data_IF_918083073015
#
_entry.id   IF_918083073015
#
_cell.length_a   1.000
_cell.length_b   1.000
_cell.length_c   1.000
_cell.angle_alpha   90.00
_cell.angle_beta   90.00
_cell.angle_gamma   90.00
#
_symmetry.space_group_name_H-M   'P 1'
#
loop_
_entity.id
_entity.type
_entity.pdbx_description
1 polymer ?
#
# COMPACT_ATOMS: atom_id res chain seq x y z
N UNK A 1 -39.68 27.69 -35.39
CA UNK A 1 -38.66 27.37 -36.06
C UNK A 1 -38.45 26.26 -35.40
N UNK A 2 -38.50 25.39 -36.75
CA UNK A 2 -38.58 23.84 -36.41
C UNK A 2 -36.99 23.18 -37.31
N UNK A 3 -36.24 22.79 -36.61
CA UNK A 3 -35.34 22.03 -37.44
C UNK A 3 -35.35 20.63 -37.46
N UNK A 4 -35.42 19.95 -38.76
CA UNK A 4 -35.02 18.59 -39.38
C UNK A 4 -33.77 18.34 -39.21
N UNK A 5 -33.82 17.37 -38.23
CA UNK A 5 -32.21 16.77 -38.55
C UNK A 5 -32.56 15.16 -39.45
N UNK A 6 -32.39 14.79 -40.06
CA UNK A 6 -32.45 13.57 -41.09
C UNK A 6 -31.97 12.60 -40.31
N UNK A 7 -32.67 11.44 -40.09
CA UNK A 7 -31.94 10.03 -39.85
C UNK A 7 -31.21 9.68 -41.20
N UNK A 8 -30.26 9.50 -40.56
CA UNK A 8 -28.81 7.99 -41.75
C UNK A 8 -28.88 6.88 -41.17
N UNK A 9 -30.08 6.17 -41.38
CA UNK A 9 -29.88 4.69 -40.98
C UNK A 9 -28.98 4.44 -41.80
N UNK A 10 -27.47 3.70 -42.18
CA UNK A 10 -26.76 2.64 -43.00
C UNK A 10 -27.02 1.69 -41.93
N UNK A 11 -27.09 0.74 -42.43
CA UNK A 11 -27.16 -1.23 -42.15
C UNK A 11 -26.08 -1.39 -43.38
N UNK A 12 -25.99 -2.72 -42.08
CA UNK A 12 -24.77 -4.24 -42.69
C UNK A 12 -23.42 -4.26 -42.19
N UNK A 13 -22.76 -5.01 -42.00
CA UNK A 13 -23.78 -6.46 -42.33
C UNK A 13 -23.33 -7.52 -41.25
N UNK A 14 -24.17 -8.94 -41.15
CA UNK A 14 -23.55 -9.91 -40.59
C UNK A 14 -22.50 -10.34 -40.60
N UNK A 15 -21.64 -11.14 -39.79
CA UNK A 15 -20.65 -11.65 -40.21
C UNK A 15 -20.56 -13.14 -39.84
N UNK A 16 -21.03 -14.37 -39.86
CA UNK A 16 -20.32 -15.81 -40.16
C UNK A 16 -19.82 -15.94 -38.89
N UNK A 17 -20.59 -16.59 -38.23
CA UNK A 17 -19.59 -18.03 -36.93
C UNK A 17 -19.08 -18.95 -38.14
N UNK A 18 -17.55 -18.75 -37.41
CA UNK A 18 -16.58 -20.05 -37.43
C UNK A 18 -16.90 -21.00 -36.11
N UNK A 19 -17.51 -21.89 -36.13
CA UNK A 19 -17.65 -23.06 -35.72
C UNK A 19 -16.32 -23.63 -35.94
N UNK A 20 -15.02 -23.82 -35.54
CA UNK A 20 -13.88 -25.04 -35.80
C UNK A 20 -14.33 -25.62 -34.85
N UNK A 21 -14.84 -27.01 -34.88
CA UNK A 21 -14.98 -28.07 -34.79
C UNK A 21 -13.79 -28.57 -34.90
N UNK A 22 -12.69 -28.98 -34.03
CA UNK A 22 -11.74 -29.85 -34.05
C UNK A 22 -11.42 -31.10 -33.77
N UNK A 23 -11.71 -32.35 -33.88
CA UNK A 23 -11.99 -33.54 -33.99
C UNK A 23 -10.95 -34.02 -33.17
N UNK A 24 -11.14 -35.21 -32.15
CA UNK A 24 -10.12 -36.07 -31.13
C UNK A 24 -8.89 -36.46 -31.83
N UNK A 25 -8.12 -36.06 -30.75
CA UNK A 25 -7.08 -37.14 -30.85
C UNK A 25 -6.96 -37.31 -29.17
N UNK A 26 -7.19 -38.88 -28.58
CA UNK A 26 -7.24 -39.47 -27.44
C UNK A 26 -5.50 -40.17 -28.03
N UNK A 27 -4.19 -39.86 -27.41
CA UNK A 27 -3.12 -40.16 -27.17
C UNK A 27 -2.60 -40.47 -25.69
N UNK A 28 -3.07 -41.73 -25.14
CA UNK A 28 -2.86 -42.21 -24.24
C UNK A 28 -0.91 -42.48 -24.60
N UNK A 29 -0.41 -41.99 -23.62
CA UNK A 29 1.51 -42.41 -23.82
C UNK A 29 1.69 -41.87 -21.90
N UNK A 30 1.49 -42.95 -21.61
CA UNK A 30 2.34 -43.15 -19.96
C UNK A 30 3.92 -43.28 -20.20
N UNK A 31 4.47 -41.87 -19.41
CA UNK A 31 5.80 -41.68 -18.97
C UNK A 31 5.82 -41.87 -17.02
N UNK A 32 5.58 -42.79 -16.59
CA UNK A 32 5.74 -42.84 -15.28
C UNK A 32 7.41 -42.35 -15.05
N UNK A 33 7.45 -41.47 -14.67
CA UNK A 33 8.15 -40.73 -14.05
C UNK A 33 8.76 -41.13 -12.40
N UNK A 34 9.23 -42.24 -12.06
CA UNK A 34 10.22 -42.56 -10.64
C UNK A 34 10.94 -41.40 -10.60
N UNK A 35 10.68 -40.26 -9.18
CA UNK A 35 11.00 -39.68 -8.88
C UNK A 35 12.20 -40.39 -7.59
N UNK A 36 12.87 -40.72 -7.98
CA UNK A 36 13.91 -41.08 -6.16
C UNK A 36 14.12 -40.11 -6.06
N UNK A 37 13.94 -40.35 -4.87
CA UNK A 37 14.08 -39.35 -3.22
C UNK A 37 15.46 -39.04 -3.08
N UNK A 38 16.24 -38.86 -3.09
CA UNK A 38 17.33 -38.12 -2.42
C UNK A 38 16.73 -36.85 -1.69
N UNK A 39 16.78 -36.76 0.10
CA UNK A 39 17.23 -37.53 0.93
C UNK A 39 18.19 -36.67 1.59
N UNK A 40 18.41 -35.73 2.14
CA UNK A 40 19.47 -34.69 3.15
C UNK A 40 18.60 -34.73 5.05
N UNK A 41 18.92 -36.07 5.66
CA UNK A 41 18.24 -35.45 7.16
C UNK A 41 19.44 -35.04 7.91
N UNK A 42 19.35 -34.27 8.05
CA UNK A 42 20.70 -33.53 9.32
C UNK A 42 19.95 -33.62 10.51
N UNK A 43 19.97 -35.16 10.94
CA UNK A 43 19.88 -35.37 13.11
C UNK A 43 21.06 -34.21 13.03
N UNK A 44 20.76 -33.39 13.87
CA UNK A 44 21.57 -33.21 15.02
C UNK A 44 21.17 -33.26 16.32
N UNK A 45 21.11 -34.27 16.71
CA UNK A 45 20.48 -34.25 18.65
C UNK A 45 22.45 -34.56 19.09
N UNK A 46 22.97 -33.06 19.78
CA UNK A 46 23.49 -33.77 21.33
C UNK A 46 23.44 -32.42 21.76
N UNK A 47 23.54 -32.75 23.05
CA UNK A 47 24.09 -31.94 24.25
C UNK A 47 23.98 -30.58 25.01
N UNK A 48 22.75 -31.04 26.14
CA UNK A 48 23.03 -31.01 27.39
C UNK A 48 23.29 -29.70 27.71
N UNK A 49 23.11 -28.36 28.50
CA UNK A 49 22.87 -28.29 29.45
C UNK A 49 22.55 -26.78 29.64
N UNK A 50 22.05 -26.08 30.91
CA UNK A 50 21.07 -25.50 31.58
C UNK A 50 22.18 -24.17 32.35
N UNK A 51 22.08 -23.15 33.03
CA UNK A 51 20.99 -22.41 33.19
C UNK A 51 19.85 -21.45 33.54
N UNK A 52 18.74 -21.54 33.66
CA UNK A 52 18.50 -20.02 34.18
C UNK A 52 19.24 -19.09 34.68
N UNK A 53 18.67 -17.79 33.84
CA UNK A 53 18.90 -16.68 34.78
C UNK A 53 17.30 -16.20 35.40
N UNK A 54 16.84 -16.11 35.93
CA UNK A 54 16.33 -15.20 36.60
C UNK A 54 16.49 -13.69 36.53
N UNK A 55 15.90 -12.80 35.67
CA UNK A 55 16.16 -11.87 36.45
C UNK A 55 14.38 -10.87 36.91
N UNK A 56 14.84 -11.11 38.46
CA UNK A 56 13.76 -10.04 38.70
C UNK A 56 13.87 -8.93 39.05
N UNK A 57 13.14 -8.06 38.11
CA UNK A 57 13.88 -6.91 38.21
C UNK A 57 12.43 -5.63 38.42
N UNK A 58 12.12 -5.85 39.69
CA UNK A 58 11.86 -4.37 40.65
C UNK A 58 10.78 -3.30 40.02
N UNK A 59 9.77 -3.88 41.00
CA UNK A 59 8.69 -2.23 40.81
C UNK A 59 9.55 -1.08 40.69
N UNK A 60 8.77 -0.18 40.41
CA UNK A 60 9.28 1.20 40.41
C UNK A 60 8.50 2.07 39.90
N UNK A 61 6.76 2.25 40.44
CA UNK A 61 6.07 3.25 39.89
C UNK A 61 6.63 4.36 40.62
N UNK A 62 7.02 5.25 39.73
CA UNK A 62 6.59 7.38 40.16
C UNK A 62 5.37 8.01 39.65
N UNK A 63 4.47 8.12 41.13
CA UNK A 63 3.68 8.71 40.24
C UNK A 63 4.25 10.41 40.51
N UNK A 64 3.42 10.88 39.70
CA UNK A 64 4.15 12.77 39.90
C UNK A 64 2.85 13.40 40.70
N UNK A 65 3.11 13.22 41.80
CA UNK A 65 2.86 13.74 42.69
C UNK A 65 2.55 15.90 42.65
N UNK A 66 1.50 16.19 43.13
CA UNK A 66 1.07 17.75 42.74
C UNK A 66 2.08 18.23 44.05
N UNK A 67 2.69 19.10 43.79
CA UNK A 67 3.01 20.15 45.00
C UNK A 67 2.99 22.04 44.69
N UNK A 68 2.31 22.50 44.50
CA UNK A 68 1.61 24.01 44.44
C UNK A 68 2.22 24.08 46.33
N UNK A 69 3.60 24.84 46.35
CA UNK A 69 3.19 26.12 47.43
C UNK A 69 4.75 27.08 47.60
N UNK A 70 4.43 28.02 46.94
CA UNK A 70 4.77 29.51 47.05
C UNK A 70 5.65 29.79 48.33
N UNK A 71 6.55 30.56 48.40
CA UNK A 71 6.52 31.61 48.97
C UNK A 71 8.04 32.44 48.41
N UNK A 72 8.47 33.64 49.23
CA UNK A 72 9.05 34.85 48.56
C UNK A 72 10.72 35.21 49.54
N UNK A 73 11.61 35.49 48.82
CA UNK A 73 12.45 36.95 49.09
C UNK A 73 13.49 37.16 47.86
N UNK A 74 12.98 38.56 47.39
CA UNK A 74 13.86 39.89 47.39
C UNK A 74 15.58 39.59 46.50
N UNK A 75 15.30 40.73 46.09
CA UNK A 75 15.92 40.79 44.73
C UNK A 75 17.41 41.90 44.88
N UNK A 76 18.62 41.54 43.91
CA UNK A 76 19.12 42.55 43.78
C UNK A 76 19.07 43.32 42.67
N UNK A 77 18.52 44.43 42.51
CA UNK A 77 19.38 45.37 41.39
C UNK A 77 20.46 45.53 40.61
N UNK A 78 20.33 44.27 39.16
CA UNK A 78 21.63 44.72 38.17
C UNK A 78 20.57 44.33 37.03
N UNK A 79 21.03 45.85 36.77
CA UNK A 79 20.95 46.54 34.98
C UNK A 79 20.32 45.77 34.27
N UNK A 80 19.67 46.33 33.79
CA UNK A 80 18.42 45.53 32.35
C UNK A 80 19.53 45.24 30.84
N UNK A 81 19.89 44.42 30.77
CA UNK A 81 20.09 43.50 29.07
C UNK A 81 19.18 43.61 29.14
N UNK A 82 18.20 44.31 27.62
CA UNK A 82 17.34 44.15 27.18
C UNK A 82 17.07 42.55 26.70
N UNK A 83 16.48 41.75 26.92
CA UNK A 83 15.90 40.30 26.20
C UNK A 83 16.05 41.16 24.26
N UNK A 84 17.02 40.56 23.44
CA UNK A 84 16.94 40.57 22.25
C UNK A 84 15.82 40.09 22.16
N UNK A 85 14.73 40.26 20.79
CA UNK A 85 13.55 39.84 20.37
C UNK A 85 13.81 38.71 20.12
N UNK A 86 13.22 37.76 20.95
CA UNK A 86 13.00 36.78 20.86
C UNK A 86 12.56 36.44 19.12
N UNK A 87 13.54 36.23 18.20
CA UNK A 87 13.00 35.49 16.95
C UNK A 87 11.58 34.85 16.65
N UNK A 88 10.42 35.48 16.87
CA UNK A 88 9.32 34.70 16.39
C UNK A 88 9.14 33.30 15.79
N UNK A 89 8.72 32.20 16.32
CA UNK A 89 9.35 31.05 15.81
C UNK A 89 8.24 31.20 14.19
N UNK A 90 8.99 30.41 13.19
CA UNK A 90 8.71 31.22 12.39
C UNK A 90 7.51 29.99 11.69
N UNK A 91 6.55 31.06 11.46
CA UNK A 91 5.16 30.00 11.16
C UNK A 91 4.87 29.93 9.69
N UNK A 92 5.32 28.45 9.44
CA UNK A 92 4.75 28.63 7.75
C UNK A 92 3.30 29.09 7.58
N UNK A 93 3.27 29.81 6.27
CA UNK A 93 2.26 30.56 6.01
C UNK A 93 1.26 29.13 5.66
N UNK A 94 -0.36 29.00 6.29
CA UNK A 94 -1.39 28.01 6.11
C UNK A 94 -0.72 26.93 7.11
N UNK A 95 0.12 27.23 8.05
CA UNK A 95 -0.01 26.12 9.07
C UNK A 95 -0.11 26.87 10.27
N UNK A 96 -1.77 26.52 10.83
CA UNK A 96 -1.76 27.30 12.13
C UNK A 96 -1.19 26.82 13.01
N UNK A 97 -0.53 25.55 13.23
CA UNK A 97 -0.05 25.21 14.48
C UNK A 97 0.75 24.05 14.70
N UNK A 98 1.82 24.06 13.59
CA UNK A 98 2.27 22.37 13.04
C UNK A 98 3.52 23.22 13.76
N UNK A 99 4.37 21.77 13.92
CA UNK A 99 6.39 21.67 14.01
C UNK A 99 6.62 22.54 12.85
N UNK A 100 8.12 23.41 13.30
CA UNK A 100 8.17 24.42 12.07
C UNK A 100 9.01 22.75 10.73
N UNK A 101 8.94 23.17 9.95
CA UNK A 101 9.67 22.47 9.10
C UNK A 101 8.58 20.78 8.68
N UNK A 102 7.24 21.35 8.90
CA UNK A 102 6.38 20.00 9.45
C UNK A 102 6.08 19.40 7.74
N UNK A 103 6.03 20.64 6.81
CA UNK A 103 5.70 20.65 5.29
C UNK A 103 6.53 19.71 4.45
N UNK A 104 7.82 20.28 4.64
CA UNK A 104 9.20 19.30 4.10
C UNK A 104 9.20 18.24 5.07
N UNK A 105 9.25 18.09 6.26
CA UNK A 105 9.64 16.95 6.55
C UNK A 105 8.65 15.90 6.34
N UNK A 106 7.29 16.22 5.83
CA UNK A 106 6.25 14.95 5.14
C UNK A 106 6.26 15.03 3.75
N UNK A 107 7.26 15.62 3.35
CA UNK A 107 7.03 15.75 1.46
C UNK A 107 7.41 14.48 1.02
N UNK A 108 7.72 13.62 1.56
CA UNK A 108 7.78 11.99 0.93
C UNK A 108 6.67 11.17 1.27
N UNK A 109 5.55 11.69 2.05
CA UNK A 109 4.56 11.23 2.22
C UNK A 109 3.01 11.91 0.96
N UNK A 110 3.70 12.75 0.56
CA UNK A 110 2.36 13.63 -0.58
C UNK A 110 3.05 12.69 -1.43
N UNK A 111 1.95 12.34 -2.25
CA UNK A 111 1.47 11.88 -4.06
C UNK A 111 1.68 12.99 -4.77
N UNK A 112 2.56 12.75 -5.83
CA UNK A 112 3.32 13.28 -6.75
C UNK A 112 1.73 14.17 -7.02
N UNK A 113 2.07 15.26 -8.06
CA UNK A 113 0.98 15.81 -8.70
C UNK A 113 0.82 15.30 -10.16
N UNK A 114 -0.75 15.10 -10.35
CA UNK A 114 -1.68 14.49 -11.17
C UNK A 114 -1.78 15.43 -12.14
N UNK A 115 -2.17 14.99 -13.85
CA UNK A 115 -2.45 15.35 -14.66
C UNK A 115 -3.80 15.29 -14.57
N UNK A 116 -5.12 16.54 -15.25
CA UNK A 116 -6.54 16.03 -15.10
C UNK A 116 -6.87 15.04 -16.27
N UNK A 117 -6.31 14.93 -17.14
CA UNK A 117 -6.04 13.75 -18.63
C UNK A 117 -5.27 12.46 -17.65
N UNK A 118 -4.50 12.49 -16.98
CA UNK A 118 -4.26 11.31 -16.27
C UNK A 118 -5.08 10.60 -15.04
N UNK A 119 -5.53 11.74 -14.69
CA UNK A 119 -6.41 11.35 -13.16
C UNK A 119 -7.83 10.93 -13.84
N UNK A 120 -8.38 11.46 -15.17
CA UNK A 120 -9.51 10.61 -15.71
C UNK A 120 -9.44 9.49 -16.11
N UNK A 121 -8.34 8.83 -16.56
CA UNK A 121 -7.87 7.94 -17.01
C UNK A 121 -8.07 6.80 -15.99
N UNK A 122 -7.34 7.18 -15.01
CA UNK A 122 -7.40 6.21 -13.54
C UNK A 122 -8.27 6.24 -12.75
N UNK A 123 -9.27 7.08 -13.02
CA UNK A 123 -10.78 7.22 -12.61
C UNK A 123 -11.38 6.09 -13.33
N UNK A 124 -11.13 5.86 -14.99
CA UNK A 124 -12.06 4.63 -14.94
C UNK A 124 -11.23 3.61 -15.08
N UNK A 125 -10.23 3.15 -15.00
CA UNK A 125 -9.37 1.80 -14.72
C UNK A 125 -9.87 1.66 -12.96
N UNK A 126 -9.76 2.65 -11.63
CA UNK A 126 -10.61 2.34 -10.79
C UNK A 126 -11.93 1.78 -10.91
N UNK A 127 -13.12 2.35 -11.67
CA UNK A 127 -14.20 2.04 -11.64
C UNK A 127 -14.11 0.85 -12.38
N UNK A 128 -12.99 0.14 -13.37
CA UNK A 128 -12.81 -1.50 -13.89
C UNK A 128 -12.55 -2.00 -12.59
N UNK A 129 -11.48 -1.79 -11.75
CA UNK A 129 -11.33 -2.51 -10.57
C UNK A 129 -12.73 -2.92 -9.36
N UNK A 130 -12.82 -1.61 -9.12
CA UNK A 130 -14.21 -2.12 -8.14
C UNK A 130 -14.86 -2.71 -8.57
N UNK A 131 -15.40 -3.22 -8.82
CA UNK A 131 -16.69 -4.57 -9.09
C UNK A 131 -16.04 -5.60 -9.11
N UNK A 132 -15.02 -5.71 -9.41
CA UNK A 132 -13.97 -7.26 -9.04
C UNK A 132 -13.53 -7.34 -7.82
N UNK A 133 -13.12 -6.68 -6.92
CA UNK A 133 -12.34 -6.42 -5.57
C UNK A 133 -13.88 -6.52 -4.90
N UNK A 134 -15.38 -6.13 -5.17
CA UNK A 134 -16.07 -6.31 -4.35
C UNK A 134 -16.60 -7.85 -5.09
N UNK A 135 -16.71 -8.28 -5.68
CA UNK A 135 -16.87 -9.56 -5.42
C UNK A 135 -15.52 -10.85 -4.98
N UNK A 136 -14.38 -10.24 -4.97
CA UNK A 136 -13.68 -11.12 -4.49
C UNK A 136 -13.83 -10.62 -2.87
N UNK A 137 -14.17 -10.09 -2.43
CA UNK A 137 -14.47 -9.70 -0.93
C UNK A 137 -15.75 -10.44 -0.56
N UNK A 138 -16.49 -10.48 -1.18
CA UNK A 138 -18.35 -11.01 -1.68
C UNK A 138 -17.74 -12.87 -1.42
N UNK A 139 -16.61 -13.20 -1.96
CA UNK A 139 -16.04 -14.47 -2.06
C UNK A 139 -15.19 -14.70 -1.37
N UNK A 140 -14.78 -14.19 -0.27
CA UNK A 140 -13.63 -14.16 0.99
C UNK A 140 -12.63 -14.46 0.60
N UNK A 141 -12.29 -14.01 -0.83
CA UNK A 141 -10.47 -13.59 -1.31
C UNK A 141 -9.69 -12.67 -1.41
N UNK A 142 -9.27 -12.48 -0.22
CA UNK A 142 -8.53 -11.20 0.10
C UNK A 142 -6.80 -11.11 -0.06
N UNK A 143 -6.27 -12.71 -0.71
CA UNK A 143 -4.99 -12.76 -0.57
C UNK A 143 -4.14 -12.12 -1.93
N UNK A 144 -3.28 -11.80 -2.18
CA UNK A 144 -2.65 -11.19 -2.74
C UNK A 144 -2.76 -12.56 -4.02
N UNK A 145 -2.24 -13.48 -4.08
CA UNK A 145 -2.26 -14.38 -5.21
C UNK A 145 -3.88 -14.39 -6.15
N UNK A 146 -4.95 -14.45 -4.77
CA UNK A 146 -6.03 -14.79 -5.75
C UNK A 146 -6.85 -13.20 -6.80
N UNK A 147 -6.52 -12.15 -5.73
CA UNK A 147 -6.28 -11.03 -5.66
C UNK A 147 -5.47 -10.77 -7.52
N UNK A 148 -4.44 -11.00 -7.68
CA UNK A 148 -3.22 -10.70 -9.09
C UNK A 148 -3.98 -11.80 -9.71
N UNK A 149 -4.48 -12.67 -9.72
CA UNK A 149 -5.16 -13.44 -10.62
C UNK A 149 -6.12 -13.33 -11.45
N UNK A 150 -6.79 -12.50 -10.14
CA UNK A 150 -8.28 -11.82 -11.09
C UNK A 150 -7.99 -10.35 -11.78
N UNK A 151 -7.23 -9.89 -11.20
CA UNK A 151 -6.83 -8.52 -11.80
C UNK A 151 -5.93 -9.02 -13.16
N UNK A 152 -4.97 -9.97 -13.71
CA UNK A 152 -4.80 -10.19 -14.68
C UNK A 152 -5.69 -10.47 -15.68
N UNK A 153 -6.62 -11.43 -14.92
CA UNK A 153 -7.99 -11.56 -16.48
C UNK A 153 -8.73 -10.44 -16.70
N UNK A 154 -8.34 -9.14 -16.27
CA UNK A 154 -8.52 -8.02 -16.99
C UNK A 154 -7.67 -7.50 -17.74
N UNK A 155 -6.34 -7.99 -17.92
CA UNK A 155 -6.21 -7.60 -19.05
C UNK A 155 -4.29 -6.81 -18.59
N UNK A 156 -4.73 -6.24 -16.97
CA UNK A 156 -3.42 -6.05 -16.39
C UNK A 156 -2.09 -6.74 -16.36
N UNK A 157 -1.20 -6.04 -16.57
CA UNK A 157 0.84 -6.80 -16.57
C UNK A 157 1.07 -6.83 -15.47
N UNK A 158 1.54 -7.72 -14.48
CA UNK A 158 2.60 -7.67 -13.57
C UNK A 158 3.34 -7.36 -13.71
N UNK A 159 4.36 -5.74 -12.97
CA UNK A 159 5.10 -5.16 -12.61
C UNK A 159 6.35 -6.33 -12.66
N UNK A 160 7.17 -5.98 -13.16
CA UNK A 160 8.57 -7.07 -13.13
C UNK A 160 9.43 -6.20 -12.84
N UNK A 161 10.57 -6.55 -12.11
CA UNK A 161 11.48 -5.84 -11.62
C UNK A 161 12.93 -6.93 -11.90
N UNK A 162 14.18 -6.01 -12.70
CA UNK A 162 14.95 -6.85 -12.51
C UNK A 162 16.13 -7.33 -11.13
N UNK A 163 17.46 -7.57 -11.72
CA UNK A 163 18.04 -7.81 -10.41
C UNK A 163 18.49 -6.37 -9.95
N UNK A 164 18.58 -5.35 -10.53
CA UNK A 164 19.26 -3.76 -10.38
C UNK A 164 18.08 -2.98 -9.89
N UNK A 165 16.87 -3.50 -9.32
CA UNK A 165 15.12 -2.49 -9.28
C UNK A 165 15.10 -1.93 -10.41
N UNK A 166 15.80 -2.16 -11.43
CA UNK A 166 15.04 -1.66 -12.79
C UNK A 166 13.95 -2.36 -13.17
N UNK A 167 12.77 -1.42 -13.56
CA UNK A 167 11.62 -1.97 -14.04
C UNK A 167 11.77 -2.74 -15.75
N UNK A 168 10.79 -3.50 -15.41
CA UNK A 168 11.32 -4.49 -16.91
C UNK A 168 9.67 -4.72 -17.86
N UNK A 169 8.77 -3.92 -16.77
CA UNK A 169 7.69 -3.69 -18.01
C UNK A 169 6.79 -3.88 -16.58
N UNK A 170 5.08 -4.23 -17.21
CA UNK A 170 4.09 -4.41 -15.95
C UNK A 170 4.01 -3.22 -16.02
N UNK A 171 2.45 -2.78 -14.93
CA UNK A 171 1.67 -1.52 -14.40
C UNK A 171 1.11 -2.02 -13.04
N UNK A 172 0.74 -3.67 -13.33
CA UNK A 172 0.29 -4.32 -11.45
C UNK A 172 0.77 -4.77 -10.66
N UNK A 173 1.09 -4.26 -9.66
CA UNK A 173 1.15 -4.46 -8.39
C UNK A 173 0.50 -5.02 -7.02
N UNK A 174 0.78 -6.54 -6.83
CA UNK A 174 -0.15 -6.96 -6.14
C UNK A 174 0.32 -7.30 -4.82
N UNK A 175 0.78 -7.13 -3.13
CA UNK A 175 0.89 -7.33 -2.51
C UNK A 175 0.47 -7.65 -1.10
N UNK A 176 1.08 -8.26 -0.12
CA UNK A 176 0.84 -8.21 1.44
C UNK A 176 -0.08 -6.77 1.84
N UNK A 177 -0.71 -6.44 3.19
CA UNK A 177 -0.77 -5.19 3.75
C UNK A 177 0.63 -4.98 4.13
N UNK A 178 0.83 -3.55 4.66
CA UNK A 178 2.29 -3.29 5.37
C UNK A 178 1.84 -4.32 7.10
N UNK A 179 3.35 -4.74 7.82
CA UNK A 179 2.89 -4.60 9.15
C UNK A 179 2.73 -3.82 10.07
N UNK A 180 1.91 -4.07 11.07
CA UNK A 180 1.34 -2.74 12.15
C UNK A 180 1.90 -3.78 13.03
N UNK A 181 2.38 -2.93 14.42
CA UNK A 181 2.47 -3.19 15.81
C UNK A 181 1.05 -3.14 16.91
N UNK A 182 0.73 -4.31 17.03
CA UNK A 182 -0.14 -4.09 17.20
C UNK A 182 -0.43 -5.15 18.73
N UNK A 183 -0.74 -5.19 19.75
CA UNK A 183 -0.75 -5.92 20.92
C UNK A 183 0.43 -6.34 21.17
N UNK A 184 1.28 -5.62 21.41
CA UNK A 184 2.99 -5.84 21.60
C UNK A 184 3.79 -6.88 20.90
N UNK A 185 3.14 -6.98 19.44
CA UNK A 185 3.66 -7.99 18.06
C UNK A 185 3.71 -7.07 17.02
N UNK A 186 4.58 -7.24 16.00
CA UNK A 186 4.44 -7.50 14.91
C UNK A 186 3.17 -7.87 14.19
N UNK A 187 2.47 -7.42 13.32
CA UNK A 187 1.12 -8.45 12.76
C UNK A 187 1.22 -8.02 11.11
N UNK A 188 1.38 -8.79 10.38
CA UNK A 188 0.84 -8.52 8.80
C UNK A 188 -0.76 -8.81 8.86
N UNK A 189 -1.66 -7.86 8.93
CA UNK A 189 -3.03 -8.07 8.15
C UNK A 189 -2.97 -8.93 7.30
N UNK A 190 -4.25 -9.68 7.03
CA UNK A 190 -4.91 -10.54 6.09
C UNK A 190 -5.69 -9.32 5.19
N UNK A 191 -5.20 -9.77 4.00
CA UNK A 191 -5.28 -8.72 3.17
C UNK A 191 -4.26 -8.35 1.56
N UNK A 192 -4.89 -8.00 0.94
CA UNK A 192 -3.65 -7.07 -0.64
C UNK A 192 -4.24 -5.77 -0.74
N UNK A 193 -2.87 -5.07 -0.96
CA UNK A 193 -2.70 -4.05 -1.65
C UNK A 193 -2.46 -3.84 -2.61
N UNK A 194 -2.95 -3.26 -3.56
CA UNK A 194 -3.16 -3.04 -4.98
C UNK A 194 -2.54 -1.75 -5.62
N UNK A 195 -1.09 -1.64 -6.13
CA UNK A 195 -0.76 -0.03 -7.35
C UNK A 195 -1.08 -0.85 -8.50
N UNK A 196 -1.68 0.10 -8.80
CA UNK A 196 -1.76 0.11 -10.81
C UNK A 196 -1.70 1.47 -10.80
N UNK A 197 -0.13 1.53 -11.98
CA UNK A 197 0.04 2.49 -12.63
C UNK A 197 -0.55 2.72 -14.04
N UNK A 198 -1.29 3.76 -13.67
CA UNK A 198 -1.67 4.06 -15.15
C UNK A 198 -1.18 5.14 -16.20
N UNK A 199 -0.56 5.97 -15.38
CA UNK A 199 0.33 7.01 -16.28
C UNK A 199 1.92 7.02 -15.46
N UNK A 200 2.49 8.47 -15.87
CA UNK A 200 3.70 8.06 -15.03
C UNK A 200 3.51 8.88 -13.94
N UNK A 201 2.74 10.18 -13.70
CA UNK A 201 1.97 10.77 -12.99
C UNK A 201 0.93 10.45 -12.18
N UNK A 202 -0.05 9.01 -12.38
CA UNK A 202 -1.05 8.77 -12.16
C UNK A 202 -1.27 6.94 -11.83
N UNK A 203 -1.63 7.32 -10.11
CA UNK A 203 -1.76 5.65 -9.78
C UNK A 203 -2.99 5.44 -9.57
N UNK A 204 -3.51 4.29 -9.55
CA UNK A 204 -4.86 4.11 -8.54
C UNK A 204 -4.12 2.95 -7.92
N UNK A 205 -4.41 3.00 -6.49
CA UNK A 205 -4.29 2.22 -5.42
C UNK A 205 -5.36 1.96 -5.04
N UNK A 206 -5.47 0.97 -4.62
CA UNK A 206 -6.87 -0.23 -3.98
C UNK A 206 -6.33 -1.16 -2.80
N UNK A 207 -7.28 -1.31 -1.78
CA UNK A 207 -6.84 -2.29 -0.89
C UNK A 207 -8.02 -3.45 -0.75
N UNK A 208 -7.86 -4.67 -0.64
CA UNK A 208 -9.19 -5.26 0.27
C UNK A 208 -8.11 -6.44 1.17
N UNK A 209 -9.49 -6.60 1.87
CA UNK A 209 -9.15 -7.28 3.28
C UNK A 209 -10.92 -7.96 3.66
N UNK A 210 -10.54 -8.87 5.25
CA UNK A 210 -11.61 -9.38 5.87
C UNK A 210 -13.02 -8.09 6.10
N UNK A 211 -12.65 -7.37 6.36
CA UNK A 211 -13.53 -6.32 6.65
C UNK A 211 -13.98 -5.43 5.41
N UNK A 212 -13.27 -4.64 4.56
CA UNK A 212 -13.70 -3.65 3.36
C UNK A 212 -12.68 -4.05 2.42
N UNK A 213 -13.20 -3.09 1.20
CA UNK A 213 -12.05 -2.83 0.03
C UNK A 213 -12.38 -1.86 -0.37
N UNK A 214 -10.99 -0.74 -0.94
CA UNK A 214 -10.77 0.47 -0.95
C UNK A 214 -10.52 0.68 -2.56
N UNK A 215 -10.70 2.06 -3.22
CA UNK A 215 -9.80 2.07 -4.66
C UNK A 215 -10.19 3.69 -4.37
N UNK A 216 -8.93 4.02 -4.48
CA UNK A 216 -8.57 5.46 -4.84
C UNK A 216 -7.49 5.77 -5.83
N UNK A 217 -7.63 6.97 -6.29
CA UNK A 217 -6.87 7.83 -6.95
C UNK A 217 -5.58 8.92 -7.13
N UNK A 218 -4.66 8.55 -7.37
CA UNK A 218 -3.42 9.68 -6.51
C UNK A 218 -2.42 9.62 -7.69
N UNK A 219 -1.42 10.51 -7.30
CA UNK A 219 -0.23 10.68 -7.97
C UNK A 219 0.69 9.47 -7.21
N UNK A 220 1.84 9.07 -8.00
CA UNK A 220 3.13 8.66 -7.14
C UNK A 220 3.28 9.11 -6.48
N UNK A 221 3.44 8.14 -5.11
CA UNK A 221 4.83 8.65 -4.02
C UNK A 221 5.98 8.50 -4.62
N UNK A 222 6.67 9.59 -3.74
CA UNK A 222 7.75 9.60 -4.37
C UNK A 222 9.28 8.30 -3.85
N UNK A 223 8.92 7.60 -2.95
CA UNK A 223 9.55 5.96 -2.42
C UNK A 223 9.22 4.94 -2.71
N UNK A 224 7.39 4.59 -2.85
CA UNK A 224 6.79 3.86 -2.75
C UNK A 224 5.76 3.59 -3.93
N UNK A 225 5.92 4.81 -4.88
CA UNK A 225 5.31 4.29 -6.31
C UNK A 225 3.80 4.38 -6.00
N UNK A 226 3.12 3.62 -6.39
CA UNK A 226 1.55 3.70 -6.13
C UNK A 226 1.09 3.74 -4.74
N UNK A 227 1.89 2.97 -3.74
CA UNK A 227 1.11 2.71 -2.58
C UNK A 227 1.83 3.95 -1.30
N UNK A 228 0.69 4.01 -0.72
CA UNK A 228 0.80 5.14 0.57
C UNK A 228 2.04 4.78 1.24
N UNK A 229 2.91 5.64 1.53
CA UNK A 229 4.11 5.36 2.54
C UNK A 229 3.39 4.44 3.85
N UNK A 230 3.72 3.89 4.66
CA UNK A 230 3.57 3.35 5.83
C UNK A 230 3.22 4.73 6.95
N UNK A 231 2.88 4.80 7.65
CA UNK A 231 3.18 6.08 8.69
C UNK A 231 4.21 5.46 9.79
N UNK A 232 5.32 5.95 9.86
CA UNK A 232 6.13 5.69 10.65
C UNK A 232 5.60 6.72 12.43
N UNK A 233 6.49 6.40 13.12
CA UNK A 233 5.91 6.12 14.64
C UNK A 233 7.59 6.71 15.47
#
# INVERSE_FOLDING_TARGET
>A
MADHFPHTQLARPARRGHTSATPSAVLLLGAALLLTACGEERAGDDARSAPAASIDDARGAPAPAASASISPSKAPSATASSPAPGASPYVEPGVVDGAPHHGENNAYRRAGEMSAVSEKDARKEADRIRPVLKRLSAEKKWNPEAVRAALLRLGYEEERTGSGGERLGGTLTVREQDTVYENSRYVTPEGSLIGLRVHDDACVSAFIDKTDHGVSVTGPYPETGCFQPPYGH
#
